data_IF_863334469434
#
_entry.id   IF_863334469434
#
_cell.length_a   1.000
_cell.length_b   1.000
_cell.length_c   1.000
_cell.angle_alpha   90.00
_cell.angle_beta   90.00
_cell.angle_gamma   90.00
#
_symmetry.space_group_name_H-M   'P 1'
#
loop_
_entity.id
_entity.type
_entity.pdbx_description
1 polymer ?
#
# COMPACT_ATOMS: atom_id res chain seq x y z
N UNK A 1 11.33 -18.99 5.33
CA UNK A 1 10.61 -18.14 6.23
C UNK A 1 9.28 -17.62 5.94
N UNK A 2 8.27 -17.78 7.29
CA UNK A 2 6.84 -17.44 7.24
C UNK A 2 6.90 -16.62 6.42
N UNK A 3 5.85 -15.81 5.70
CA UNK A 3 5.74 -14.19 5.21
C UNK A 3 5.12 -13.26 6.76
N UNK A 4 4.58 -14.21 7.23
CA UNK A 4 3.43 -13.59 8.32
C UNK A 4 4.38 -12.97 9.26
N UNK A 5 6.02 -13.11 10.07
CA UNK A 5 6.85 -12.18 10.88
C UNK A 5 7.72 -11.36 9.74
N UNK A 6 7.66 -10.96 8.40
CA UNK A 6 7.95 -9.79 8.13
C UNK A 6 6.77 -9.29 8.14
N UNK A 7 5.34 -9.55 7.64
CA UNK A 7 4.29 -8.34 7.36
C UNK A 7 4.07 -8.04 8.95
N UNK A 8 4.09 -9.09 9.71
CA UNK A 8 3.92 -8.72 11.61
C UNK A 8 5.17 -7.11 11.81
N UNK A 9 6.38 -7.47 11.17
CA UNK A 9 7.01 -6.28 11.51
C UNK A 9 7.17 -5.00 10.68
N UNK A 10 6.38 -5.25 9.66
CA UNK A 10 6.30 -3.66 8.75
C UNK A 10 5.33 -2.82 9.18
N UNK A 11 4.13 -3.93 9.99
CA UNK A 11 3.25 -3.65 10.77
C UNK A 11 3.30 -2.23 11.86
N UNK A 12 4.29 -2.95 12.53
CA UNK A 12 5.16 -2.17 14.10
C UNK A 12 5.52 -1.12 13.51
N UNK A 13 6.45 -1.44 12.31
CA UNK A 13 7.47 -0.18 12.17
C UNK A 13 5.75 1.19 11.61
N UNK A 14 4.86 0.49 10.93
CA UNK A 14 4.01 1.82 10.62
C UNK A 14 3.11 2.24 11.75
N UNK A 15 2.73 1.65 12.67
CA UNK A 15 2.51 1.66 13.93
C UNK A 15 3.53 2.47 14.51
N UNK A 16 4.64 2.81 14.83
CA UNK A 16 5.53 3.41 15.48
C UNK A 16 6.14 4.81 14.53
N UNK A 17 5.23 4.35 13.61
CA UNK A 17 5.55 5.20 12.93
C UNK A 17 6.87 5.94 12.02
N UNK A 18 7.93 5.00 12.29
CA UNK A 18 8.90 4.65 11.77
C UNK A 18 9.03 4.46 10.25
N UNK A 19 8.87 5.45 9.19
CA UNK A 19 8.49 5.09 7.87
C UNK A 19 9.39 5.19 6.98
N UNK A 20 10.37 5.94 7.33
CA UNK A 20 11.44 5.39 6.44
C UNK A 20 12.51 4.24 6.40
N UNK A 21 12.50 4.02 7.70
CA UNK A 21 12.68 2.38 8.27
C UNK A 21 11.63 1.19 7.32
N UNK A 22 10.47 1.25 7.89
CA UNK A 22 9.48 0.84 6.71
C UNK A 22 9.59 1.19 5.55
N UNK A 23 9.90 2.10 4.80
CA UNK A 23 9.44 1.50 3.02
C UNK A 23 10.96 1.44 2.92
N UNK A 24 12.25 1.22 3.51
CA UNK A 24 13.55 0.82 2.72
C UNK A 24 13.60 -0.54 3.17
N UNK A 25 13.07 -1.42 4.15
CA UNK A 25 12.81 -2.87 4.73
C UNK A 25 11.43 -3.52 3.65
N UNK A 26 10.28 -2.72 3.63
CA UNK A 26 9.28 -3.19 2.75
C UNK A 26 9.88 -3.25 1.12
N UNK A 27 10.37 -2.50 0.53
CA UNK A 27 11.33 -2.36 -0.55
C UNK A 27 12.45 -3.62 -0.93
N UNK A 28 13.30 -3.91 0.14
CA UNK A 28 13.81 -4.76 -0.05
C UNK A 28 13.05 -6.55 0.05
N UNK A 29 11.80 -6.52 0.91
CA UNK A 29 11.19 -7.55 1.01
C UNK A 29 10.44 -7.97 -0.39
N UNK A 30 10.03 -6.66 -1.35
CA UNK A 30 8.88 -7.04 -2.22
C UNK A 30 9.89 -6.93 -3.59
N UNK A 31 11.60 -7.26 -3.25
CA UNK A 31 12.53 -7.87 -4.02
C UNK A 31 12.83 -8.89 -3.99
N UNK A 32 12.38 -9.47 -2.75
CA UNK A 32 13.11 -11.09 -2.86
C UNK A 32 11.84 -11.39 -2.38
N UNK A 33 10.31 -10.87 -2.67
CA UNK A 33 9.41 -11.46 -2.64
C UNK A 33 8.24 -10.85 -3.61
N UNK A 34 8.54 -11.05 -4.91
CA UNK A 34 7.64 -10.12 -5.84
C UNK A 34 6.36 -10.52 -6.53
N UNK A 35 6.15 -11.08 -5.88
CA UNK A 35 4.16 -11.55 -5.86
C UNK A 35 3.69 -11.54 -4.76
N UNK A 36 4.15 -10.95 -3.80
CA UNK A 36 3.52 -10.62 -2.46
C UNK A 36 3.07 -9.56 -2.67
N UNK A 37 1.33 -9.62 -2.42
CA UNK A 37 1.12 -7.81 -2.34
C UNK A 37 1.59 -7.18 -1.12
N UNK A 38 1.61 -7.48 0.38
CA UNK A 38 1.99 -6.91 1.63
C UNK A 38 2.92 -6.09 1.30
N UNK A 39 3.97 -6.39 0.89
CA UNK A 39 4.85 -5.96 0.64
C UNK A 39 5.11 -4.50 -0.06
N UNK A 40 4.38 -4.67 -1.70
CA UNK A 40 3.85 -3.44 -2.34
C UNK A 40 3.33 -2.19 -1.21
N UNK A 41 2.48 -2.83 -0.24
CA UNK A 41 1.17 -2.09 0.37
C UNK A 41 2.31 -1.35 0.97
N UNK A 42 2.75 -1.85 1.78
CA UNK A 42 3.87 -1.13 2.93
C UNK A 42 4.55 -0.34 2.55
N UNK A 43 5.36 -0.65 1.30
CA UNK A 43 6.22 0.51 0.50
C UNK A 43 5.18 1.91 0.04
N UNK A 44 4.49 1.18 -0.42
CA UNK A 44 3.44 2.68 -0.69
C UNK A 44 3.34 3.29 0.23
N UNK A 45 2.61 2.58 1.44
CA UNK A 45 2.24 3.49 2.65
C UNK A 45 3.64 4.41 2.80
N UNK A 46 4.65 3.61 3.31
CA UNK A 46 5.98 4.52 3.73
C UNK A 46 6.23 5.46 2.72
N UNK A 47 6.46 5.05 2.03
CA UNK A 47 6.76 6.77 0.56
C UNK A 47 5.86 8.02 0.47
N UNK A 48 4.15 6.98 0.88
CA UNK A 48 3.64 7.98 0.79
C UNK A 48 3.58 9.10 2.66
N UNK A 49 3.54 8.57 3.36
CA UNK A 49 4.21 9.04 4.50
C UNK A 49 5.38 10.24 4.25
N UNK A 50 6.27 9.67 3.42
CA UNK A 50 7.84 10.45 3.14
C UNK A 50 7.21 11.72 2.17
N UNK A 51 6.14 11.79 1.36
CA UNK A 51 5.68 12.54 0.62
C UNK A 51 6.82 12.40 -0.87
N UNK A 52 6.99 10.86 -1.16
CA UNK A 52 7.73 10.14 -2.00
C UNK A 52 6.32 9.62 -3.18
N UNK A 53 5.75 10.36 -3.58
CA UNK A 53 4.47 10.26 -3.82
C UNK A 53 4.74 9.48 -5.60
N UNK A 54 5.23 9.44 -6.38
CA UNK A 54 5.68 9.20 -7.71
C UNK A 54 6.45 7.51 -7.11
N UNK A 55 7.15 7.34 -6.14
CA UNK A 55 7.29 5.88 -5.40
C UNK A 55 6.15 5.38 -5.48
N UNK A 56 5.41 5.95 -4.58
CA UNK A 56 4.05 5.53 -3.77
C UNK A 56 3.66 4.82 -4.94
N UNK A 57 3.00 5.71 -5.95
CA UNK A 57 2.21 5.06 -7.25
C UNK A 57 2.79 4.03 -7.80
N UNK A 58 4.41 4.09 -8.58
CA UNK A 58 5.07 3.28 -8.95
C UNK A 58 4.91 1.50 -8.32
N UNK A 59 4.77 1.21 -6.94
CA UNK A 59 4.89 0.03 -5.91
C UNK A 59 3.43 0.09 -6.14
N UNK A 60 2.66 0.88 -5.57
CA UNK A 60 1.42 0.23 -5.55
C UNK A 60 0.03 0.44 -6.73
N UNK A 61 0.38 0.95 -7.75
CA UNK A 61 0.27 0.20 -9.01
C UNK A 61 0.65 -1.18 -9.18
N UNK A 62 2.03 -1.84 -9.24
CA UNK A 62 2.65 -2.53 -9.28
C UNK A 62 1.80 -3.92 -8.46
N UNK A 63 1.61 -3.26 -7.29
CA UNK A 63 1.50 -4.45 -6.21
C UNK A 63 -0.16 -5.02 -6.07
N UNK A 64 -0.78 -3.86 -6.31
CA UNK A 64 -2.30 -4.47 -6.66
C UNK A 64 -2.80 -5.89 -7.28
N UNK A 65 -2.01 -5.91 -9.07
CA UNK A 65 -2.27 -6.77 -9.98
C UNK A 65 -2.07 -8.21 -9.16
N UNK A 66 -1.35 -8.36 -7.55
CA UNK A 66 -0.95 -9.48 -7.37
C UNK A 66 -1.75 -9.82 -6.31
N UNK A 67 -2.87 -8.99 -5.80
CA UNK A 67 -4.32 -9.17 -4.63
C UNK A 67 -4.93 -10.00 -5.42
N UNK A 68 -5.42 -11.30 -4.28
CA UNK A 68 -6.02 -12.31 -5.19
C UNK A 68 -6.95 -12.89 -3.77
N UNK A 69 -8.73 -12.63 -4.06
CA UNK A 69 -9.72 -12.88 -3.14
C UNK A 69 -8.79 -12.28 -1.69
N UNK A 70 -8.84 -11.00 -1.69
CA UNK A 70 -8.42 -10.48 -0.40
C UNK A 70 -9.00 -8.65 -0.56
N UNK A 71 -10.63 -8.58 -0.42
CA UNK A 71 -10.84 -7.13 -0.38
C UNK A 71 -10.55 -6.37 0.52
N UNK A 72 -10.31 -7.19 1.90
CA UNK A 72 -9.67 -5.89 2.45
C UNK A 72 -8.29 -5.60 1.77
N UNK A 73 -7.49 -5.66 2.03
CA UNK A 73 -5.51 -5.61 1.20
C UNK A 73 -6.22 -4.88 -0.05
N UNK A 74 -7.52 -5.19 -0.81
CA UNK A 74 -7.46 -4.46 -2.10
C UNK A 74 -7.74 -3.18 -1.60
N UNK A 75 -8.82 -3.09 -0.96
CA UNK A 75 -9.08 -1.37 -0.65
C UNK A 75 -8.18 -0.72 0.40
N UNK A 76 -7.48 -1.30 1.15
CA UNK A 76 -6.05 -0.69 1.97
C UNK A 76 -5.13 0.00 0.59
N UNK A 77 -5.36 -0.87 -0.48
CA UNK A 77 -4.51 -0.80 -1.72
C UNK A 77 -5.11 0.75 -2.11
N UNK A 78 -6.58 1.02 -2.59
CA UNK A 78 -7.21 1.82 -2.95
C UNK A 78 -7.34 3.43 -2.16
N UNK A 79 -6.99 3.03 -0.86
CA UNK A 79 -6.79 4.06 0.32
C UNK A 79 -5.76 4.63 -0.48
N UNK A 80 -4.34 3.71 -0.50
CA UNK A 80 -2.92 4.47 -0.50
C UNK A 80 -2.77 4.97 -1.70
N UNK A 81 -3.53 4.57 -2.72
CA UNK A 81 -3.64 5.32 -4.13
C UNK A 81 -4.45 6.82 -4.31
N UNK A 82 -5.15 6.36 -3.49
CA UNK A 82 -6.20 7.91 -2.87
C UNK A 82 -5.11 8.85 -2.36
N UNK A 83 -4.94 8.36 -1.68
CA UNK A 83 -3.68 9.48 -0.81
C UNK A 83 -2.23 9.72 -1.82
N UNK A 84 -1.61 8.86 -2.74
CA UNK A 84 -0.75 9.34 -3.58
C UNK A 84 -1.20 9.96 -4.59
N UNK A 85 -2.70 9.83 -4.74
CA UNK A 85 -2.87 11.20 -5.96
C UNK A 85 -3.38 12.29 -5.29
N UNK A 86 -3.79 12.23 -4.22
CA UNK A 86 -3.51 13.21 -3.41
C UNK A 86 -2.37 14.59 -3.39
N UNK A 87 -1.24 13.88 -2.96
CA UNK A 87 -0.18 14.26 -2.89
C UNK A 87 0.32 15.21 -4.76
N UNK A 88 -0.03 13.93 -5.53
CA UNK A 88 -0.11 14.27 -6.73
C UNK A 88 -0.44 15.51 -7.23
N UNK A 89 -1.76 15.94 -6.57
CA UNK A 89 -2.85 16.98 -7.15
C UNK A 89 -3.51 16.67 -7.88
N UNK A 90 -3.75 14.98 -7.80
CA UNK A 90 -4.92 14.71 -8.85
C UNK A 90 -6.33 14.69 -8.44
N UNK A 91 -7.21 15.23 -8.36
CA UNK A 91 -8.18 15.58 -7.46
C UNK A 91 -9.06 13.77 -8.39
N UNK A 92 -9.02 13.80 -9.17
CA UNK A 92 -10.17 13.21 -9.80
C UNK A 92 -9.69 11.72 -9.64
N UNK A 93 -8.16 11.08 -9.70
CA UNK A 93 -8.32 10.22 -9.88
C UNK A 93 -7.88 9.77 -8.22
N UNK A 94 -7.97 10.74 -6.81
CA UNK A 94 -7.91 10.56 -5.71
C UNK A 94 -9.51 10.47 -5.18
N UNK A 95 -10.25 10.89 -5.76
CA UNK A 95 -11.81 10.61 -5.95
C UNK A 95 -12.10 9.13 -6.02
N UNK A 96 -11.67 9.44 -7.08
CA UNK A 96 -11.95 7.57 -7.83
C UNK A 96 -11.18 6.14 -6.77
N UNK A 97 -10.33 6.56 -6.50
CA UNK A 97 -9.81 5.43 -5.68
C UNK A 97 -10.19 5.56 -4.28
N UNK A 98 -10.67 6.40 -3.67
CA UNK A 98 -11.59 6.23 -2.61
C UNK A 98 -12.71 5.75 -2.64
N UNK A 99 -13.37 6.29 -3.41
CA UNK A 99 -14.52 5.16 -3.83
C UNK A 99 -14.71 3.85 -4.02
N UNK A 100 -13.39 3.50 -4.45
CA UNK A 100 -13.76 2.32 -4.98
C UNK A 100 -13.09 1.63 -3.39
N UNK A 101 -12.41 2.10 -2.88
CA UNK A 101 -12.18 1.41 -1.43
C UNK A 101 -13.64 1.58 -0.57
N UNK A 102 -14.29 2.46 -0.61
CA UNK A 102 -15.74 2.08 0.23
C UNK A 102 -16.54 1.30 -0.53
N UNK A 103 -16.46 1.39 -2.02
CA UNK A 103 -17.05 0.15 -2.45
C UNK A 103 -17.07 -1.22 -1.65
N UNK A 104 -15.90 -1.53 -1.89
CA UNK A 104 -15.54 -2.63 -1.25
C UNK A 104 -15.73 -3.46 -0.14
N UNK A 105 -15.80 -1.66 0.69
CA UNK A 105 -16.38 -1.98 2.63
C UNK A 105 -17.70 -2.23 2.64
N UNK A 106 -18.59 -1.55 1.61
CA UNK A 106 -19.85 -1.63 1.41
C UNK A 106 -20.56 -3.38 0.81
N UNK A 107 -19.87 -3.99 0.04
CA UNK A 107 -20.19 -4.79 -0.68
C UNK A 107 -19.87 -6.02 0.53
N UNK A 108 -18.95 -6.11 1.15
CA UNK A 108 -18.99 -7.19 2.68
C UNK A 108 -19.88 -7.09 3.67
N UNK A 109 -20.97 -6.01 3.68
CA UNK A 109 -21.83 -6.37 4.20
C UNK A 109 -22.99 -7.34 3.50
#
# INVERSE_FOLDING_TARGET
MPLETPILLLQSYTEMKQFEVLSKKAQSLLERYPSQPHFYYYAGLGYNQLQQFKKAKDVLETGIDYVIENPVLEANFYIQLGETFNGLGDMAKKDFFFSKANQLVKEKK
#
